data_IF_810620149390
#
_entry.id   IF_810620149390
#
_cell.length_a   1.000
_cell.length_b   1.000
_cell.length_c   1.000
_cell.angle_alpha   90.00
_cell.angle_beta   90.00
_cell.angle_gamma   90.00
#
_symmetry.space_group_name_H-M   'P 1'
#
loop_
_entity.id
_entity.type
_entity.pdbx_description
1 polymer ?
#
# COMPACT_ATOMS: atom_id res chain seq x y z
N UNK A 1 -47.11 26.94 11.70
CA UNK A 1 -45.49 27.08 11.97
C UNK A 1 -45.45 25.95 11.68
N UNK A 2 -43.84 25.58 11.04
CA UNK A 2 -44.30 24.81 9.84
C UNK A 2 -43.51 23.23 10.53
N UNK A 3 -43.77 21.86 9.98
CA UNK A 3 -43.80 20.90 9.99
C UNK A 3 -41.92 20.80 10.03
N UNK A 4 -41.59 19.36 10.56
CA UNK A 4 -40.18 19.44 10.83
C UNK A 4 -39.87 18.61 9.93
N UNK A 5 -38.32 18.60 9.80
CA UNK A 5 -37.31 18.64 8.14
C UNK A 5 -37.55 17.18 8.15
N UNK A 6 -37.66 16.80 7.13
CA UNK A 6 -38.00 15.33 6.47
C UNK A 6 -36.52 15.10 5.39
N UNK A 7 -36.19 13.91 5.81
CA UNK A 7 -35.33 12.79 5.21
C UNK A 7 -34.22 13.23 5.00
N UNK A 8 -32.91 13.11 5.69
CA UNK A 8 -31.65 13.53 5.15
C UNK A 8 -31.28 12.39 3.96
N UNK A 9 -30.72 12.86 2.88
CA UNK A 9 -30.37 12.19 1.84
C UNK A 9 -29.46 10.53 2.33
N UNK A 10 -29.25 9.87 2.91
CA UNK A 10 -28.38 8.77 3.14
C UNK A 10 -27.57 8.52 2.06
N UNK A 11 -26.72 9.61 1.36
CA UNK A 11 -25.87 9.13 0.66
C UNK A 11 -25.06 7.92 0.96
N UNK A 12 -25.46 6.45 0.63
CA UNK A 12 -24.40 5.36 1.05
C UNK A 12 -23.01 5.78 1.43
N UNK A 13 -22.29 6.04 2.72
CA UNK A 13 -21.20 5.73 3.08
C UNK A 13 -20.37 4.99 2.76
N UNK A 14 -19.91 4.87 2.00
CA UNK A 14 -18.84 3.88 1.91
C UNK A 14 -18.10 3.50 2.85
N UNK A 15 -18.54 2.71 3.83
CA UNK A 15 -17.72 1.96 4.69
C UNK A 15 -16.18 1.64 4.11
N UNK A 16 -15.12 2.32 3.88
CA UNK A 16 -13.76 1.87 4.14
C UNK A 16 -13.00 1.67 5.39
N UNK A 17 -13.86 1.03 6.28
CA UNK A 17 -13.15 0.60 7.05
C UNK A 17 -12.05 -0.33 6.95
N UNK A 18 -10.59 -0.22 7.23
CA UNK A 18 -9.58 -1.10 6.99
C UNK A 18 -9.53 -2.49 7.87
N UNK A 19 -10.77 -3.61 7.56
CA UNK A 19 -10.98 -4.68 7.79
C UNK A 19 -9.64 -5.10 8.93
N UNK A 20 -8.54 -5.12 8.86
CA UNK A 20 -7.63 -5.63 9.10
C UNK A 20 -6.24 -4.64 9.26
N UNK A 21 -5.58 -4.85 10.33
CA UNK A 21 -4.26 -4.10 10.21
C UNK A 21 -3.19 -4.50 9.58
N UNK A 22 -2.42 -3.77 8.77
CA UNK A 22 -1.46 -4.26 7.30
C UNK A 22 -0.59 -4.51 8.69
N UNK A 23 0.17 -5.75 8.07
CA UNK A 23 0.65 -6.19 8.53
C UNK A 23 2.49 -5.40 8.61
N UNK A 24 3.08 -5.27 9.57
CA UNK A 24 4.39 -4.03 9.98
C UNK A 24 5.32 -4.76 8.74
N UNK A 25 5.74 -3.75 8.82
CA UNK A 25 7.40 -4.01 7.39
C UNK A 25 8.54 -4.46 8.07
N UNK A 26 9.39 -4.81 7.35
CA UNK A 26 10.40 -5.70 7.57
C UNK A 26 11.50 -4.98 8.05
N UNK A 27 12.22 -5.15 9.17
CA UNK A 27 13.59 -4.31 9.37
C UNK A 27 14.49 -5.20 9.79
N UNK A 28 15.52 -4.13 9.76
CA UNK A 28 17.05 -5.28 9.65
C UNK A 28 17.76 -4.64 11.17
N UNK A 29 18.61 -5.66 12.10
CA UNK A 29 19.10 -5.28 13.03
C UNK A 29 19.49 -4.20 13.75
N UNK A 30 19.51 -2.97 13.28
CA UNK A 30 19.63 -1.47 13.63
C UNK A 30 18.48 -0.83 13.61
N UNK A 31 17.28 -1.50 12.81
CA UNK A 31 16.08 -1.17 12.89
C UNK A 31 15.71 -0.44 11.59
N UNK A 32 16.31 -0.65 10.92
CA UNK A 32 16.10 0.02 9.66
C UNK A 32 14.94 -0.35 8.68
N UNK A 33 13.71 -0.17 8.10
CA UNK A 33 13.01 -0.62 7.34
C UNK A 33 13.29 -1.26 5.97
N UNK A 34 13.00 -2.38 5.53
CA UNK A 34 13.86 -2.78 4.04
C UNK A 34 12.81 -2.53 3.12
N UNK A 35 12.81 -2.75 2.03
CA UNK A 35 12.11 -3.02 0.96
C UNK A 35 11.59 -4.51 0.91
N UNK A 36 10.95 -4.51 0.15
CA UNK A 36 11.11 -6.03 -1.10
C UNK A 36 12.12 -6.66 -1.44
N UNK A 37 13.46 -5.91 -1.59
CA UNK A 37 14.65 -6.55 -1.74
C UNK A 37 15.62 -7.22 -0.65
N UNK A 38 15.15 -6.89 0.52
CA UNK A 38 15.75 -6.39 1.45
C UNK A 38 16.73 -5.24 1.85
N UNK A 39 16.57 -4.41 0.91
CA UNK A 39 17.25 -3.38 1.19
C UNK A 39 16.85 -2.30 2.09
N UNK A 40 17.59 -1.68 2.90
CA UNK A 40 17.01 -0.45 3.54
C UNK A 40 16.14 0.32 2.22
N UNK A 41 15.31 1.13 3.27
CA UNK A 41 14.39 1.90 2.40
C UNK A 41 15.05 2.87 1.44
N UNK A 42 15.94 3.70 1.86
CA UNK A 42 16.46 4.47 1.84
C UNK A 42 17.81 5.32 2.33
N UNK A 43 18.57 6.56 1.83
CA UNK A 43 19.69 6.89 2.02
C UNK A 43 21.21 5.94 2.00
N UNK A 44 21.78 6.65 2.82
CA UNK A 44 23.48 5.92 2.57
C UNK A 44 23.31 4.64 3.15
N UNK A 45 22.31 4.15 3.97
CA UNK A 45 22.53 2.59 3.85
C UNK A 45 22.16 1.97 3.06
N UNK A 46 21.07 2.24 2.16
CA UNK A 46 21.03 1.85 0.74
C UNK A 46 21.89 1.72 0.01
N UNK A 47 22.69 2.74 -0.88
CA UNK A 47 23.85 2.99 -1.41
C UNK A 47 25.01 2.28 -0.62
N UNK A 48 25.24 1.91 0.49
CA UNK A 48 26.15 0.78 0.64
C UNK A 48 25.94 -0.16 0.47
N UNK A 49 24.14 -1.08 0.99
CA UNK A 49 24.26 -2.28 0.59
C UNK A 49 24.30 -2.84 -1.30
N UNK A 50 23.95 -1.94 -1.74
CA UNK A 50 23.89 -1.69 -3.29
C UNK A 50 25.43 -1.76 -3.78
N UNK A 51 26.45 -1.21 -3.09
CA UNK A 51 27.88 -1.21 -3.66
C UNK A 51 28.24 -1.19 -4.65
N UNK A 52 27.31 0.24 -5.47
CA UNK A 52 28.02 1.06 -6.99
C UNK A 52 26.81 -0.51 -7.92
N UNK A 53 26.20 -1.25 -7.56
CA UNK A 53 25.09 -2.13 -8.02
C UNK A 53 24.48 -1.29 -8.60
N UNK A 54 23.48 -1.22 -9.92
CA UNK A 54 22.06 -0.72 -10.20
C UNK A 54 20.85 -0.93 -9.47
N UNK A 55 20.23 -0.11 -8.68
CA UNK A 55 19.34 -0.09 -7.76
C UNK A 55 17.66 -0.60 -8.25
N UNK A 56 17.42 -1.88 -7.95
CA UNK A 56 16.40 -3.12 -8.44
C UNK A 56 15.09 -1.96 -8.31
N UNK A 57 15.38 -1.10 -7.46
CA UNK A 57 13.75 -0.27 -7.26
C UNK A 57 13.18 1.08 -8.45
N UNK A 58 15.14 0.61 -9.09
CA UNK A 58 14.92 2.18 -10.54
C UNK A 58 14.38 1.65 -11.36
N UNK A 59 14.83 0.23 -11.77
CA UNK A 59 14.51 -0.55 -12.77
C UNK A 59 12.95 -0.47 -13.60
N UNK A 60 12.72 0.59 -14.60
CA UNK A 60 11.33 0.46 -14.70
C UNK A 60 10.85 -0.61 -15.20
N UNK A 61 11.48 -1.87 -15.43
CA UNK A 61 10.94 -3.50 -15.62
C UNK A 61 10.39 -4.07 -14.28
N UNK A 62 10.89 -3.71 -13.44
CA UNK A 62 10.72 -4.12 -11.98
C UNK A 62 9.17 -3.48 -11.18
N UNK A 63 9.15 -2.62 -12.41
CA UNK A 63 7.32 -2.32 -11.99
C UNK A 63 6.41 -3.65 -12.13
N UNK A 64 5.83 -4.30 -10.51
CA UNK A 64 5.09 -5.17 -10.61
C UNK A 64 3.98 -4.81 -11.43
N UNK A 65 3.98 -5.97 -12.50
CA UNK A 65 2.94 -6.01 -13.25
C UNK A 65 2.01 -5.80 -12.56
N UNK A 66 0.50 -4.46 -13.20
CA UNK A 66 -0.20 -4.21 -12.28
C UNK A 66 -1.44 -5.89 -12.43
N UNK A 67 -1.26 -6.22 -10.76
CA UNK A 67 -2.24 -7.11 -10.64
C UNK A 67 -3.74 -6.80 -10.90
N UNK A 68 -4.37 -7.46 -11.80
CA UNK A 68 -5.61 -6.43 -12.27
C UNK A 68 -6.23 -7.07 -11.09
N UNK A 69 -7.40 -6.51 -10.43
CA UNK A 69 -7.72 -7.12 -9.20
C UNK A 69 -9.27 -8.04 -10.14
N UNK A 70 -9.02 -9.48 -9.44
CA UNK A 70 -9.99 -10.60 -9.87
C UNK A 70 -11.29 -9.57 -9.70
N UNK A 71 -11.48 -10.03 -10.88
CA UNK A 71 -12.81 -9.45 -10.98
C UNK A 71 -13.85 -10.34 -10.57
N UNK A 72 -14.60 -9.91 -9.37
CA UNK A 72 -15.48 -10.48 -8.59
C UNK A 72 -16.42 -11.53 -9.55
N UNK A 73 -16.88 -12.55 -9.92
CA UNK A 73 -17.35 -13.30 -10.83
C UNK A 73 -18.78 -13.26 -9.72
N UNK A 74 -19.79 -12.35 -9.25
CA UNK A 74 -20.99 -12.83 -9.00
C UNK A 74 -21.65 -13.95 -9.77
N UNK A 75 -21.73 -14.95 -9.46
CA UNK A 75 -22.37 -15.90 -9.72
C UNK A 75 -23.96 -16.37 -9.22
N UNK A 76 -24.75 -15.31 -10.21
CA UNK A 76 -26.32 -15.82 -10.18
C UNK A 76 -26.89 -17.20 -9.66
#
# INVERSE_FOLDING_TARGET
MAAKPTTKSDAAQADTAQADATQPRPVDATGRTLDQWGLPLSGPARLAALDGKPDPALDADATPAPVSPATPTDKD
#
